data_IF_346927991000
#
_entry.id   IF_346927991000
#
_cell.length_a   1.000
_cell.length_b   1.000
_cell.length_c   1.000
_cell.angle_alpha   90.00
_cell.angle_beta   90.00
_cell.angle_gamma   90.00
#
_symmetry.space_group_name_H-M   'P 1'
#
loop_
_entity.id
_entity.type
_entity.pdbx_description
1 polymer ?
#
# COMPACT_ATOMS: atom_id res chain seq x y z
N UNK A 1 -29.32 -1.89 -6.46
CA UNK A 1 -28.47 -0.34 -6.68
C UNK A 1 -27.76 -0.34 -8.06
N UNK A 2 -27.73 0.56 -8.75
CA UNK A 2 -27.02 0.98 -10.06
C UNK A 2 -25.82 1.02 -10.03
N UNK A 3 -24.74 0.62 -10.54
CA UNK A 3 -22.99 1.08 -10.61
C UNK A 3 -22.76 2.07 -10.28
N UNK A 4 -23.59 2.86 -11.16
CA UNK A 4 -23.55 4.63 -11.04
C UNK A 4 -23.99 5.49 -10.07
N UNK A 5 -24.84 5.01 -9.39
CA UNK A 5 -25.58 5.31 -7.50
C UNK A 5 -24.33 4.93 -6.96
N UNK A 6 -23.69 4.03 -7.08
CA UNK A 6 -23.18 3.70 -5.88
C UNK A 6 -21.57 4.56 -6.30
N UNK A 7 -21.23 4.84 -7.27
CA UNK A 7 -20.28 5.40 -8.01
C UNK A 7 -20.29 7.11 -6.88
N UNK A 8 -21.57 7.34 -7.76
CA UNK A 8 -22.03 8.61 -7.37
C UNK A 8 -21.91 9.05 -5.72
N UNK A 9 -22.61 8.08 -4.75
CA UNK A 9 -22.81 7.60 -3.84
C UNK A 9 -20.98 8.18 -3.04
N UNK A 10 -20.35 7.00 -3.56
CA UNK A 10 -18.61 7.02 -2.87
C UNK A 10 -18.05 8.35 -3.51
N UNK A 11 -18.78 9.01 -4.38
CA UNK A 11 -17.76 10.04 -4.67
C UNK A 11 -18.57 11.17 -3.76
N UNK A 12 -19.86 11.62 -3.68
CA UNK A 12 -20.31 12.32 -3.00
C UNK A 12 -19.98 12.47 -1.35
N UNK A 13 -19.84 10.88 -0.58
CA UNK A 13 -19.04 11.20 0.27
C UNK A 13 -17.33 11.68 0.44
N UNK A 14 -16.79 11.57 -0.33
CA UNK A 14 -15.58 11.42 -0.55
C UNK A 14 -15.33 13.30 -0.67
N UNK A 15 -16.03 13.91 -1.50
CA UNK A 15 -16.31 15.49 -1.75
C UNK A 15 -16.68 16.03 -0.70
N UNK A 16 -17.89 15.42 0.08
CA UNK A 16 -18.33 15.90 1.79
C UNK A 16 -17.16 15.98 2.76
N UNK A 17 -16.03 14.59 2.45
CA UNK A 17 -15.51 14.52 3.53
C UNK A 17 -13.92 15.54 3.05
N UNK A 18 -13.73 16.00 2.36
CA UNK A 18 -13.02 16.71 2.07
C UNK A 18 -13.53 18.15 2.43
N UNK A 19 -14.95 18.35 1.81
CA UNK A 19 -15.12 19.58 2.42
C UNK A 19 -15.01 20.40 4.00
N UNK A 20 -15.23 19.11 4.86
CA UNK A 20 -15.15 19.30 6.25
C UNK A 20 -14.09 20.12 6.44
N UNK A 21 -12.80 19.97 5.79
CA UNK A 21 -11.42 20.43 6.16
C UNK A 21 -11.13 22.24 5.75
N UNK A 22 -12.17 22.47 5.47
CA UNK A 22 -12.42 24.05 4.49
C UNK A 22 -13.27 24.61 5.56
N UNK A 23 -14.16 24.35 6.49
CA UNK A 23 -14.71 25.53 7.61
C UNK A 23 -14.17 25.08 8.67
N UNK A 24 -13.09 24.64 9.18
CA UNK A 24 -12.38 24.47 10.96
C UNK A 24 -11.65 25.95 10.77
N UNK A 25 -12.21 27.16 10.72
CA UNK A 25 -11.28 27.90 11.46
C UNK A 25 -11.27 27.50 12.72
N UNK A 26 -9.29 28.21 12.69
CA UNK A 26 -8.60 27.50 14.08
C UNK A 26 -8.66 26.10 14.45
N UNK A 27 -8.08 25.44 13.82
CA UNK A 27 -7.80 23.68 13.92
C UNK A 27 -6.37 22.90 13.27
N UNK A 28 -6.72 24.17 11.89
CA UNK A 28 -6.19 23.29 10.51
C UNK A 28 -4.95 22.23 10.59
N UNK A 29 -3.92 22.63 12.14
CA UNK A 29 -2.56 21.79 11.99
C UNK A 29 -3.39 20.79 12.96
N UNK A 30 -3.94 20.54 13.88
CA UNK A 30 -4.44 19.34 14.41
C UNK A 30 -5.63 18.18 13.48
N UNK A 31 -6.12 18.94 12.15
CA UNK A 31 -7.02 18.33 11.48
C UNK A 31 -6.43 17.82 10.93
N UNK A 32 -5.40 18.14 9.93
CA UNK A 32 -4.35 18.22 8.96
C UNK A 32 -3.75 17.24 9.25
N UNK A 33 -2.70 16.45 10.32
CA UNK A 33 -2.02 15.23 10.92
C UNK A 33 -2.89 14.16 10.56
N UNK A 34 -4.18 14.13 10.92
CA UNK A 34 -4.94 13.12 11.16
C UNK A 34 -5.51 12.54 9.61
N UNK A 35 -5.89 13.77 9.28
CA UNK A 35 -6.38 13.09 7.45
C UNK A 35 -4.80 12.93 6.86
N UNK A 36 -3.86 13.15 7.22
CA UNK A 36 -2.05 12.53 6.60
C UNK A 36 -2.23 11.32 6.75
N UNK A 37 -2.31 11.07 7.92
CA UNK A 37 -2.27 9.57 8.54
C UNK A 37 -2.97 8.47 8.06
N UNK A 38 -4.45 9.01 7.84
CA UNK A 38 -5.74 8.39 7.41
C UNK A 38 -5.10 7.65 5.97
N UNK A 39 -4.88 8.88 5.10
CA UNK A 39 -4.23 8.73 3.15
C UNK A 39 -3.37 8.04 3.35
N UNK A 40 -2.11 7.79 4.32
CA UNK A 40 -1.01 7.23 3.86
C UNK A 40 -1.40 5.53 4.66
N UNK A 41 -2.57 5.63 5.45
CA UNK A 41 -2.99 4.53 5.89
C UNK A 41 -3.48 3.42 4.88
N UNK A 42 -4.49 4.20 3.51
CA UNK A 42 -5.20 3.48 2.80
C UNK A 42 -4.11 3.54 1.50
N UNK A 43 -3.40 4.39 1.45
CA UNK A 43 -2.57 4.31 0.26
C UNK A 43 -1.80 3.45 0.43
N UNK A 44 -1.02 2.78 1.45
CA UNK A 44 -0.45 1.63 1.84
C UNK A 44 -0.60 0.63 2.05
N UNK A 45 -2.04 0.46 2.44
CA UNK A 45 -2.86 -0.94 2.44
C UNK A 45 -3.46 -1.48 0.96
N UNK A 46 -3.96 -0.24 0.29
CA UNK A 46 -4.18 -0.78 -1.27
C UNK A 46 -2.59 -1.43 -1.91
N UNK A 47 -1.32 0.16 -1.88
CA UNK A 47 -0.67 0.06 -2.65
C UNK A 47 0.70 -1.35 -2.70
N UNK A 48 0.50 -1.88 -0.82
CA UNK A 48 1.43 -3.24 -0.69
C UNK A 48 -0.31 -4.23 -1.07
N UNK A 49 -1.09 -4.68 -1.12
CA UNK A 49 -2.35 -5.61 -1.14
C UNK A 49 -1.95 -5.37 -2.91
N UNK A 50 -2.01 -5.03 -3.63
CA UNK A 50 -2.03 -4.25 -5.02
C UNK A 50 -0.63 -5.27 -5.38
N UNK A 51 0.21 -4.96 -4.84
CA UNK A 51 1.56 -5.54 -5.09
C UNK A 51 2.03 -7.01 -4.75
N UNK A 52 1.44 -7.33 -3.33
CA UNK A 52 1.51 -8.42 -3.04
C UNK A 52 0.26 -9.49 -3.85
N UNK A 53 -0.60 -9.11 -4.25
CA UNK A 53 -1.34 -9.88 -5.46
C UNK A 53 -0.96 -10.14 -6.55
N UNK A 54 0.12 -9.10 -7.33
CA UNK A 54 0.59 -9.18 -8.58
C UNK A 54 1.30 -10.35 -8.12
N UNK A 55 2.43 -10.31 -7.45
CA UNK A 55 3.54 -10.87 -7.33
C UNK A 55 3.40 -12.55 -6.93
N UNK A 56 2.36 -12.58 -6.04
CA UNK A 56 1.39 -13.78 -5.97
C UNK A 56 1.10 -14.86 -7.35
N UNK A 57 0.53 -14.35 -7.64
CA UNK A 57 0.02 -14.90 -9.02
C UNK A 57 1.00 -15.21 -9.75
N UNK A 58 2.49 -13.94 -10.27
CA UNK A 58 3.29 -14.73 -10.74
C UNK A 58 4.23 -15.41 -10.44
N UNK A 59 4.07 -15.66 -9.42
CA UNK A 59 5.05 -16.90 -8.53
C UNK A 59 4.56 -18.06 -8.19
N UNK A 60 2.64 -18.18 -8.43
CA UNK A 60 2.27 -19.40 -8.49
C UNK A 60 2.17 -19.50 -9.70
N UNK A 61 2.67 -19.24 -10.81
CA UNK A 61 2.38 -19.58 -12.23
C UNK A 61 4.00 -20.20 -12.20
N UNK A 62 5.22 -18.99 -11.85
CA UNK A 62 6.16 -19.78 -12.05
C UNK A 62 6.39 -21.00 -11.74
N UNK A 63 6.00 -21.28 -10.19
CA UNK A 63 6.37 -22.02 -9.76
C UNK A 63 5.61 -23.60 -9.90
N UNK A 64 4.31 -23.44 -10.86
CA UNK A 64 3.80 -24.37 -11.57
C UNK A 64 4.32 -24.79 -12.68
N UNK A 65 5.06 -23.91 -13.47
CA UNK A 65 5.92 -24.09 -14.93
C UNK A 65 7.10 -25.03 -14.43
N UNK A 66 7.46 -24.93 -13.06
CA UNK A 66 8.57 -25.61 -12.64
C UNK A 66 8.57 -26.77 -12.49
N UNK A 67 7.83 -26.76 -11.61
CA UNK A 67 6.98 -28.24 -11.26
C UNK A 67 6.69 -29.37 -12.48
N UNK A 68 5.76 -28.49 -12.91
CA UNK A 68 5.89 -29.63 -14.14
C UNK A 68 7.01 -29.72 -15.25
N UNK A 69 8.17 -28.88 -15.65
CA UNK A 69 9.07 -29.03 -16.56
C UNK A 69 10.11 -30.01 -14.97
N UNK A 70 9.81 -30.42 -13.86
CA UNK A 70 10.40 -30.85 -13.61
C UNK A 70 10.21 -32.32 -13.43
N UNK A 71 8.80 -32.38 -13.60
CA UNK A 71 8.35 -34.10 -13.68
C UNK A 71 8.48 -34.64 -15.07
N UNK A 72 8.44 -33.75 -15.65
CA UNK A 72 8.96 -34.08 -17.45
C UNK A 72 10.29 -34.79 -17.34
N UNK A 73 11.02 -33.92 -17.18
CA UNK A 73 12.74 -34.09 -16.94
C UNK A 73 13.34 -33.57 -15.76
N UNK A 74 13.32 -34.82 -14.78
CA UNK A 74 14.04 -35.03 -13.27
C UNK A 74 15.18 -34.97 -13.48
N UNK A 75 16.30 -35.08 -14.42
CA UNK A 75 17.43 -34.75 -14.71
C UNK A 75 17.86 -33.16 -14.70
N UNK A 76 17.43 -32.71 -15.48
CA UNK A 76 17.23 -31.13 -15.22
C UNK A 76 16.53 -30.17 -13.93
N UNK A 77 15.99 -31.05 -13.08
CA UNK A 77 15.24 -30.41 -11.48
C UNK A 77 16.10 -30.00 -10.87
N UNK A 78 17.40 -29.91 -10.90
CA UNK A 78 18.71 -28.70 -9.95
C UNK A 78 18.93 -27.41 -11.45
N UNK A 79 18.74 -27.33 -12.27
CA UNK A 79 18.84 -26.47 -12.97
C UNK A 79 17.48 -25.40 -13.52
N UNK A 80 16.25 -26.23 -13.21
CA UNK A 80 14.88 -25.75 -12.90
C UNK A 80 14.88 -24.85 -11.82
N UNK A 81 14.84 -25.21 -10.75
CA UNK A 81 14.80 -25.47 -9.78
C UNK A 81 15.96 -23.71 -9.05
N UNK A 82 17.28 -23.94 -10.17
CA UNK A 82 18.01 -22.66 -9.88
C UNK A 82 17.41 -21.41 -10.49
N UNK A 83 16.95 -21.45 -11.71
CA UNK A 83 16.10 -20.68 -12.50
C UNK A 83 15.29 -19.96 -12.20
N UNK A 84 14.20 -21.00 -11.31
CA UNK A 84 12.95 -20.62 -10.47
C UNK A 84 12.99 -19.71 -9.55
N UNK A 85 13.97 -20.17 -8.80
CA UNK A 85 14.83 -19.38 -7.15
C UNK A 85 15.13 -17.87 -8.03
N UNK A 86 15.64 -17.84 -9.41
CA UNK A 86 16.41 -16.62 -9.20
C UNK A 86 15.16 -15.61 -9.99
N UNK A 87 14.07 -16.14 -10.80
CA UNK A 87 13.11 -15.47 -11.05
C UNK A 87 11.97 -15.17 -10.16
N UNK A 88 11.57 -15.73 -9.03
CA UNK A 88 11.04 -15.86 -8.25
C UNK A 88 11.86 -14.72 -7.12
N UNK A 89 12.90 -14.49 -7.08
CA UNK A 89 13.36 -13.46 -6.14
C UNK A 89 13.45 -11.92 -7.04
N UNK A 90 13.49 -11.83 -8.84
CA UNK A 90 13.32 -10.95 -9.26
C UNK A 90 11.50 -10.15 -9.09
N UNK A 91 11.26 -11.10 -9.22
CA UNK A 91 9.85 -11.09 -9.12
C UNK A 91 9.36 -10.36 -7.70
N UNK A 92 9.78 -11.04 -6.59
CA UNK A 92 9.58 -10.60 -5.15
C UNK A 92 10.23 -9.17 -4.62
N UNK A 93 11.53 -8.68 -5.77
CA UNK A 93 11.79 -7.16 -5.48
C UNK A 93 10.64 -5.99 -6.25
N UNK A 94 9.39 -6.49 -6.74
CA UNK A 94 8.57 -5.57 -7.20
C UNK A 94 8.11 -5.25 -6.02
N UNK A 95 7.52 -6.29 -5.11
CA UNK A 95 6.87 -6.15 -3.73
C UNK A 95 7.54 -6.18 -2.40
N UNK A 96 9.10 -5.79 -2.36
CA UNK A 96 10.14 -5.13 -1.63
C UNK A 96 9.76 -3.78 -2.26
N UNK A 97 9.75 -3.59 -3.22
CA UNK A 97 9.61 -1.75 -3.29
C UNK A 97 8.38 -1.25 -3.06
N UNK A 98 7.18 -1.66 -3.68
CA UNK A 98 6.05 -1.16 -2.61
C UNK A 98 6.45 -1.26 -0.85
N UNK A 99 6.72 -2.48 -0.58
CA UNK A 99 6.66 -1.96 1.10
C UNK A 99 7.60 -1.29 1.44
N UNK A 100 8.90 -0.80 0.76
CA UNK A 100 9.59 0.14 0.87
C UNK A 100 9.12 1.57 0.68
N UNK A 101 8.17 1.68 0.05
CA UNK A 101 7.77 3.39 -0.88
C UNK A 101 6.95 3.34 0.77
N UNK A 102 6.43 2.09 1.04
CA UNK A 102 5.23 2.11 2.36
C UNK A 102 5.60 3.08 3.69
N UNK A 103 6.86 2.05 3.82
CA UNK A 103 7.64 2.84 5.00
C UNK A 103 8.22 3.99 4.93
N UNK A 104 8.84 4.64 3.74
CA UNK A 104 8.91 5.75 3.53
C UNK A 104 8.08 6.78 3.93
N UNK A 105 6.79 6.41 3.27
CA UNK A 105 5.17 7.17 3.39
C UNK A 105 5.54 7.36 5.58
N UNK A 106 5.15 6.11 5.77
CA UNK A 106 4.79 6.34 6.90
C UNK A 106 5.79 7.33 8.18
N UNK A 107 7.76 6.88 7.47
CA UNK A 107 8.00 7.23 8.91
C UNK A 107 9.01 8.38 8.21
N UNK A 108 8.89 9.01 6.91
CA UNK A 108 10.03 10.01 6.37
C UNK A 108 8.20 11.21 6.30
N UNK A 109 7.06 11.28 6.02
CA UNK A 109 6.27 11.74 5.37
C UNK A 109 5.58 12.83 6.44
N UNK A 110 5.23 12.24 7.83
CA UNK A 110 4.77 12.98 8.87
C UNK A 110 5.72 13.96 9.32
N UNK A 111 5.62 15.50 8.96
CA UNK A 111 6.38 16.57 9.83
C UNK A 111 5.70 16.29 11.07
N UNK A 112 6.51 15.76 12.11
CA UNK A 112 6.27 15.42 13.78
C UNK A 112 6.23 16.65 14.39
N UNK A 113 6.61 17.77 13.80
CA UNK A 113 6.93 19.66 14.21
C UNK A 113 5.36 19.70 14.67
N UNK A 114 4.48 20.21 13.38
CA UNK A 114 3.15 20.42 13.64
C UNK A 114 2.20 19.18 14.70
N UNK A 115 2.04 18.40 14.85
CA UNK A 115 1.62 17.15 15.30
C UNK A 115 2.05 17.42 17.08
N UNK A 116 3.17 17.53 17.43
CA UNK A 116 4.06 17.76 18.79
C UNK A 116 3.12 18.71 19.38
N UNK A 117 3.55 20.24 18.62
CA UNK A 117 2.92 21.12 19.17
C UNK A 117 1.27 21.36 19.47
N UNK A 118 0.43 20.70 18.34
CA UNK A 118 -0.89 20.51 18.55
C UNK A 118 -1.16 19.88 20.10
N UNK A 119 -0.19 18.72 20.30
CA UNK A 119 0.12 17.90 21.58
C UNK A 119 0.40 18.69 22.58
N UNK A 120 1.13 19.07 22.38
CA UNK A 120 1.89 20.30 23.57
C UNK A 120 0.30 21.24 23.97
N UNK A 121 0.01 22.10 23.00
CA UNK A 121 -1.22 23.04 23.16
C UNK A 121 -2.30 21.86 23.31
N UNK A 122 -2.33 21.27 23.02
CA UNK A 122 -4.14 20.45 23.51
C UNK A 122 -3.69 20.23 24.98
N UNK A 123 -2.53 20.08 25.83
CA UNK A 123 -2.32 19.85 27.12
C UNK A 123 -2.13 21.73 27.85
N UNK A 124 -2.13 22.35 27.28
CA UNK A 124 -2.18 23.18 28.00
C UNK A 124 -0.95 24.38 28.04
N UNK A 125 0.01 23.83 27.08
CA UNK A 125 1.62 24.80 27.00
C UNK A 125 1.72 25.36 25.77
#
# INVERSE_FOLDING_TARGET
MTRKGVVAILSGMMVFGLASTALAADGVAQAAGLWSFFGIAIACGFGIGLAAMGTGIGMGNAINGALQGTARNPEAGGKIMTTMIIGLALIESLCIYALVICFIMVFKIPDLGPMYNAILKSFGG
#
